data_IF_831987123484
#
_entry.id   IF_831987123484
#
_cell.length_a   1.000
_cell.length_b   1.000
_cell.length_c   1.000
_cell.angle_alpha   90.00
_cell.angle_beta   90.00
_cell.angle_gamma   90.00
#
_symmetry.space_group_name_H-M   'P 1'
#
loop_
_entity.id
_entity.type
_entity.pdbx_description
1 polymer ?
#
# COMPACT_ATOMS: atom_id res chain seq x y z
N UNK A 1 0.78 -11.45 5.17
CA UNK A 1 0.66 -10.62 5.02
C UNK A 1 1.61 -9.91 6.99
N UNK A 2 1.99 -9.14 6.95
CA UNK A 2 2.23 -7.95 7.97
C UNK A 2 1.72 -6.64 8.04
N UNK A 3 1.26 -5.86 8.88
CA UNK A 3 0.89 -4.74 8.33
C UNK A 3 0.70 -4.11 9.54
N UNK A 4 0.64 -2.38 9.43
CA UNK A 4 0.03 -1.32 10.20
C UNK A 4 -0.95 -0.83 9.60
N UNK A 5 -1.25 -1.09 8.85
CA UNK A 5 -2.53 -0.92 7.94
C UNK A 5 -3.96 -1.79 8.13
N UNK A 6 -4.87 -1.66 8.76
CA UNK A 6 -5.95 -2.92 9.26
C UNK A 6 -6.89 -2.63 7.83
N UNK A 7 -7.10 -1.92 6.99
CA UNK A 7 -7.96 -1.79 5.55
C UNK A 7 -7.18 -2.11 4.53
N UNK A 8 -5.73 -1.98 4.72
CA UNK A 8 -4.87 -2.11 3.69
C UNK A 8 -4.85 -3.79 3.71
N UNK A 9 -4.67 -4.39 4.70
CA UNK A 9 -4.58 -5.98 5.01
C UNK A 9 -5.81 -6.47 4.40
N UNK A 10 -7.01 -6.18 4.98
CA UNK A 10 -8.14 -6.40 4.11
C UNK A 10 -8.74 -6.57 3.22
N UNK A 11 -8.17 -5.26 2.04
CA UNK A 11 -7.94 -4.97 0.79
C UNK A 11 -7.24 -5.48 -0.22
N UNK A 12 -5.69 -6.27 0.22
CA UNK A 12 -5.03 -6.97 -0.33
C UNK A 12 -5.20 -8.21 0.21
N UNK A 13 -6.02 -9.01 1.15
CA UNK A 13 -6.62 -10.28 1.61
C UNK A 13 -7.59 -10.11 0.19
N UNK A 14 -8.60 -9.49 0.31
CA UNK A 14 -9.48 -9.49 -0.85
C UNK A 14 -9.20 -9.85 -2.21
N UNK A 15 -8.34 -8.75 -2.33
CA UNK A 15 -7.68 -8.55 -4.40
C UNK A 15 -6.91 -10.50 -4.44
N UNK A 16 -5.83 -10.60 -3.25
CA UNK A 16 -5.28 -11.89 -3.28
C UNK A 16 -6.28 -12.97 -3.71
N UNK A 17 -7.68 -12.86 -2.51
CA UNK A 17 -8.79 -14.01 -2.78
C UNK A 17 -9.53 -14.56 -4.18
N UNK A 18 -9.34 -13.04 -5.00
CA UNK A 18 -9.98 -13.07 -5.87
C UNK A 18 -8.87 -13.40 -7.32
N UNK A 19 -7.63 -13.44 -7.19
CA UNK A 19 -6.80 -13.68 -8.04
C UNK A 19 -6.73 -15.16 -7.39
N UNK A 20 -7.04 -16.10 -7.14
CA UNK A 20 -7.11 -17.08 -6.60
C UNK A 20 -6.40 -17.93 -6.01
N UNK A 21 -5.71 -17.03 -5.04
CA UNK A 21 -4.48 -17.62 -4.17
C UNK A 21 -5.50 -17.15 -2.69
N UNK A 22 -4.26 -18.25 -1.52
CA UNK A 22 -4.40 -17.60 -0.60
C UNK A 22 -3.76 -17.24 0.86
N UNK A 23 -4.12 -16.19 1.67
CA UNK A 23 -3.11 -16.16 2.84
C UNK A 23 -3.33 -16.64 4.13
N UNK A 24 -2.46 -16.93 4.32
CA UNK A 24 -2.21 -17.73 5.72
C UNK A 24 -1.57 -17.19 6.58
N UNK A 25 -1.37 -16.02 6.58
CA UNK A 25 -1.61 -15.39 7.77
C UNK A 25 -1.47 -13.49 7.77
N UNK A 26 -2.31 -12.71 7.76
CA UNK A 26 -2.58 -11.88 7.85
C UNK A 26 -2.66 -10.97 9.49
N UNK A 27 -1.50 -10.53 9.96
CA UNK A 27 -1.04 -9.71 10.69
C UNK A 27 -1.35 -8.17 11.24
N UNK A 28 -1.80 -7.91 12.11
CA UNK A 28 -1.92 -6.36 12.15
C UNK A 28 -0.86 -5.74 13.40
N UNK A 29 0.06 -5.21 13.49
CA UNK A 29 1.08 -4.64 14.26
C UNK A 29 0.28 -3.21 14.72
N UNK A 30 -0.63 -2.67 13.86
CA UNK A 30 -1.38 -1.33 14.28
C UNK A 30 -0.16 -0.25 14.06
N UNK A 31 -0.48 1.14 14.24
CA UNK A 31 0.23 1.98 13.31
C UNK A 31 1.61 2.68 14.58
N UNK A 32 1.46 2.57 15.80
CA UNK A 32 1.96 2.60 16.85
C UNK A 32 3.23 2.19 17.05
N UNK A 33 2.95 0.63 16.39
CA UNK A 33 4.43 -0.11 16.57
C UNK A 33 5.14 0.30 15.65
N UNK A 34 5.27 1.20 14.61
CA UNK A 34 6.27 1.34 13.49
C UNK A 34 6.99 3.24 14.24
N UNK A 35 5.92 4.00 15.09
CA UNK A 35 6.77 5.07 15.38
C UNK A 35 8.31 5.03 15.91
N UNK A 36 8.99 6.39 16.02
CA UNK A 36 10.47 6.14 16.50
C UNK A 36 10.36 5.57 18.22
N UNK A 37 9.39 5.97 18.93
CA UNK A 37 9.45 5.68 20.63
C UNK A 37 9.20 4.11 20.53
N UNK A 38 8.20 3.50 19.87
CA UNK A 38 8.29 1.88 19.77
C UNK A 38 9.62 1.52 18.77
N UNK A 39 9.88 1.73 17.80
CA UNK A 39 10.77 1.37 16.85
C UNK A 39 10.58 -0.27 16.25
N UNK A 40 9.29 -0.51 15.66
CA UNK A 40 8.95 -1.81 14.62
C UNK A 40 9.11 -2.74 15.73
N UNK A 41 8.74 -3.00 16.95
CA UNK A 41 9.20 -4.42 17.43
C UNK A 41 8.58 -5.37 17.20
N UNK A 42 6.83 -5.23 17.22
CA UNK A 42 5.85 -6.42 16.82
C UNK A 42 6.08 -6.84 15.28
N UNK A 43 6.31 -5.50 14.30
CA UNK A 43 7.20 -5.93 12.60
C UNK A 43 7.88 -6.76 12.58
N UNK A 44 9.58 -6.43 13.50
CA UNK A 44 10.01 -7.47 13.39
C UNK A 44 10.34 -8.43 13.53
N UNK A 45 9.79 -9.19 15.28
CA UNK A 45 8.97 -10.49 15.62
C UNK A 45 8.50 -11.16 14.33
N UNK A 46 7.48 -10.63 13.86
CA UNK A 46 6.59 -10.89 12.92
C UNK A 46 7.63 -11.58 11.75
N UNK A 47 8.26 -10.54 11.18
CA UNK A 47 9.12 -11.00 9.87
C UNK A 47 10.03 -11.80 10.05
N UNK A 48 10.52 -12.26 11.65
CA UNK A 48 11.29 -13.50 11.56
C UNK A 48 10.69 -14.41 12.25
N UNK A 49 9.41 -14.16 12.16
CA UNK A 49 8.40 -15.62 12.58
C UNK A 49 7.84 -16.25 10.92
N UNK A 50 7.98 -15.34 10.26
CA UNK A 50 7.43 -15.41 8.74
C UNK A 50 8.91 -16.01 8.09
N UNK A 51 10.18 -15.67 8.06
CA UNK A 51 10.88 -16.67 7.97
C UNK A 51 11.32 -18.05 8.27
N UNK A 52 10.90 -18.20 9.40
CA UNK A 52 10.73 -19.58 9.81
C UNK A 52 9.57 -20.34 9.55
N UNK A 53 8.16 -19.50 9.11
CA UNK A 53 7.17 -20.67 8.68
C UNK A 53 7.75 -20.87 7.26
N UNK A 54 8.13 -22.29 6.41
CA UNK A 54 8.30 -23.09 5.36
C UNK A 54 6.77 -23.01 4.79
N UNK A 55 5.28 -22.85 5.35
CA UNK A 55 4.46 -22.71 4.71
C UNK A 55 4.22 -21.37 3.89
N UNK A 56 5.00 -20.16 4.55
CA UNK A 56 4.73 -19.01 4.02
C UNK A 56 6.10 -18.96 2.15
N UNK A 57 5.28 -18.34 1.06
CA UNK A 57 6.22 -18.51 0.14
C UNK A 57 6.47 -17.22 -0.21
N UNK A 58 5.55 -16.45 0.17
CA UNK A 58 6.22 -15.02 0.12
C UNK A 58 5.58 -13.72 0.97
N UNK A 59 5.69 -12.68 1.36
CA UNK A 59 5.86 -11.77 2.35
C UNK A 59 5.11 -10.95 1.94
N UNK A 60 4.01 -10.47 2.18
CA UNK A 60 3.85 -8.65 2.14
C UNK A 60 3.89 -8.10 3.49
N UNK A 61 4.79 -7.04 3.05
CA UNK A 61 4.87 -6.09 4.31
C UNK A 61 3.49 -4.73 3.62
N UNK A 62 2.41 -4.28 4.58
CA UNK A 62 2.02 -3.08 4.03
C UNK A 62 1.84 -1.55 5.48
N UNK A 63 2.03 -0.46 5.52
CA UNK A 63 2.37 0.21 6.38
C UNK A 63 1.98 1.58 5.66
N UNK A 64 1.59 2.71 6.45
CA UNK A 64 1.70 3.99 6.15
C UNK A 64 3.03 4.18 6.68
N UNK A 65 3.73 5.61 5.62
CA UNK A 65 5.25 5.65 6.16
C UNK A 65 5.69 5.58 7.52
N UNK A 66 6.47 4.44 7.66
CA UNK A 66 7.21 4.51 9.16
C UNK A 66 8.21 5.55 9.32
N UNK A 67 8.22 5.79 10.67
CA UNK A 67 9.48 6.98 10.94
C UNK A 67 10.82 6.39 10.44
N UNK A 68 11.45 7.29 9.99
CA UNK A 68 12.90 6.85 8.95
C UNK A 68 13.83 5.80 9.44
N UNK A 69 14.12 5.94 10.86
CA UNK A 69 14.93 5.28 11.49
C UNK A 69 14.39 3.84 11.40
N UNK A 70 12.73 3.84 11.87
CA UNK A 70 11.91 2.32 11.37
C UNK A 70 12.04 1.45 10.36
N UNK A 71 11.55 2.37 9.43
CA UNK A 71 11.95 2.10 7.74
C UNK A 71 13.15 1.41 7.28
N UNK A 72 14.21 2.07 8.03
CA UNK A 72 15.77 2.05 7.23
C UNK A 72 16.04 0.06 8.17
N UNK A 73 15.73 0.38 9.45
CA UNK A 73 15.79 -1.22 9.70
C UNK A 73 15.38 -2.08 9.38
N UNK A 74 13.43 -1.80 8.97
CA UNK A 74 12.63 -3.31 8.18
C UNK A 74 13.31 -3.02 6.74
N UNK A 75 13.74 -2.56 6.03
CA UNK A 75 14.23 -2.73 4.56
C UNK A 75 15.46 -2.99 5.03
N UNK A 76 16.89 -3.15 5.82
CA UNK A 76 18.03 -3.75 6.06
C UNK A 76 17.76 -5.21 6.47
N UNK A 77 16.33 -5.65 6.84
CA UNK A 77 15.66 -6.92 7.55
C UNK A 77 15.32 -7.40 6.47
N UNK A 78 14.58 -6.77 5.82
CA UNK A 78 14.09 -7.46 4.36
C UNK A 78 14.80 -8.06 3.16
N UNK A 79 15.74 -7.14 3.12
CA UNK A 79 16.81 -7.38 2.34
C UNK A 79 17.50 -8.32 2.14
N UNK A 80 17.69 -8.87 3.24
CA UNK A 80 18.42 -10.25 4.16
C UNK A 80 17.19 -11.48 4.19
N UNK A 81 16.07 -10.93 3.99
CA UNK A 81 14.71 -12.17 4.15
C UNK A 81 14.93 -12.93 2.74
N UNK A 82 14.81 -14.50 3.22
CA UNK A 82 15.26 -15.52 2.05
C UNK A 82 14.28 -16.07 1.38
N UNK A 83 13.26 -15.11 1.33
CA UNK A 83 11.82 -15.48 0.65
C UNK A 83 11.45 -14.22 0.27
N UNK A 84 10.56 -14.21 -1.31
CA UNK A 84 10.44 -12.87 -1.89
C UNK A 84 9.24 -12.06 -0.68
N UNK A 85 9.70 -10.84 -0.90
CA UNK A 85 9.39 -9.74 0.21
C UNK A 85 8.34 -8.73 -0.81
N UNK A 86 7.34 -8.08 -0.66
CA UNK A 86 6.99 -7.29 -1.05
C UNK A 86 6.49 -6.05 -0.75
N UNK A 87 6.58 -4.95 -0.69
CA UNK A 87 6.86 -4.04 0.48
C UNK A 87 6.13 -2.88 0.40
N UNK A 88 5.25 -2.22 0.40
CA UNK A 88 4.06 -0.93 0.38
C UNK A 88 4.14 -0.40 1.62
N UNK A 89 4.81 0.68 0.64
CA UNK A 89 4.94 1.93 2.09
C UNK A 89 4.15 2.91 1.47
N UNK A 90 2.85 3.21 1.96
CA UNK A 90 1.61 3.93 1.08
C UNK A 90 2.01 5.64 0.92
N UNK A 91 2.41 5.81 -0.35
CA UNK A 91 2.90 7.32 -0.55
C UNK A 91 4.42 7.79 -1.20
N UNK A 92 4.70 6.04 -0.79
CA UNK A 92 6.18 6.18 -1.53
C UNK A 92 6.49 5.65 -2.89
N UNK A 93 7.05 6.31 -3.73
CA UNK A 93 7.18 5.37 -4.99
C UNK A 93 8.62 4.43 -5.13
N UNK A 94 8.19 3.51 -5.54
CA UNK A 94 9.57 2.37 -6.24
C UNK A 94 10.38 2.97 -6.21
N UNK A 95 12.33 3.28 -6.13
CA UNK A 95 13.05 3.64 -6.67
C UNK A 95 13.63 2.53 -6.81
N UNK A 96 13.54 1.30 -6.46
CA UNK A 96 14.31 0.36 -7.21
C UNK A 96 13.86 -1.18 -6.90
N UNK A 97 14.30 -2.22 -7.62
CA UNK A 97 13.83 -4.04 -7.00
C UNK A 97 15.10 -4.25 -6.49
N UNK A 98 15.33 -5.17 -5.69
CA UNK A 98 16.39 -5.73 -5.03
C UNK A 98 16.19 -7.49 -5.82
N UNK A 99 16.88 -8.67 -5.64
CA UNK A 99 16.48 -9.99 -6.08
C UNK A 99 15.83 -10.51 -5.88
N UNK A 100 15.09 -10.05 -3.91
CA UNK A 100 13.95 -10.53 -3.67
C UNK A 100 13.05 -9.62 -2.64
N UNK A 101 13.26 -8.69 -3.30
CA UNK A 101 12.74 -7.02 -2.26
C UNK A 101 12.23 -6.78 -3.54
N UNK A 102 10.76 -6.22 -3.53
CA UNK A 102 10.16 -5.64 -4.27
C UNK A 102 9.08 -4.55 -3.65
N UNK A 103 9.28 -3.34 -4.35
CA UNK A 103 8.36 -2.53 -4.01
C UNK A 103 7.43 -2.52 -4.68
N UNK A 104 6.28 -1.71 -3.82
CA UNK A 104 4.80 -1.78 -4.82
C UNK A 104 4.31 -0.06 -4.28
N UNK A 105 3.49 0.21 -5.53
CA UNK A 105 3.19 1.60 -5.13
C UNK A 105 1.64 1.86 -4.74
N UNK A 106 0.73 0.52 -5.40
CA UNK A 106 -0.84 0.49 -4.95
C UNK A 106 -0.84 -1.10 -4.62
N UNK A 107 -2.12 -1.05 -3.54
CA UNK A 107 -2.79 -2.06 -2.95
C UNK A 107 -2.96 -3.30 -4.38
N UNK A 108 -3.32 -2.73 -5.84
CA UNK A 108 -3.25 -3.70 -6.41
C UNK A 108 -2.40 -4.41 -6.92
N UNK A 109 -1.02 -3.51 -7.15
CA UNK A 109 0.12 -4.51 -7.45
C UNK A 109 0.81 -4.87 -6.83
N UNK A 110 0.72 -4.92 -5.28
CA UNK A 110 1.54 -5.17 -4.07
C UNK A 110 0.70 -6.54 -4.21
N UNK A 111 -0.48 -6.98 -4.41
CA UNK A 111 -1.34 -8.29 -4.76
C UNK A 111 -0.87 -9.39 -6.01
N UNK A 112 -0.96 -8.93 -7.07
CA UNK A 112 -0.48 -9.19 -8.02
C UNK A 112 0.78 -9.58 -7.82
N UNK A 113 2.05 -8.26 -7.39
CA UNK A 113 3.26 -9.09 -7.62
C UNK A 113 3.67 -10.54 -6.54
N UNK A 114 2.54 -9.94 -5.51
CA UNK A 114 2.56 -11.34 -4.71
C UNK A 114 2.15 -12.82 -5.65
N UNK A 115 0.70 -12.81 -5.76
CA UNK A 115 0.39 -13.61 -6.60
C UNK A 115 1.20 -14.25 -7.63
N UNK A 116 2.06 -13.34 -8.66
CA UNK A 116 3.17 -13.71 -9.88
C UNK A 116 3.86 -14.54 -8.81
N UNK A 117 4.57 -14.11 -7.71
CA UNK A 117 5.79 -14.71 -7.04
C UNK A 117 5.31 -15.95 -6.81
N UNK A 118 4.22 -16.15 -5.95
CA UNK A 118 3.68 -17.65 -5.66
C UNK A 118 3.44 -18.52 -6.76
N UNK A 119 3.24 -17.89 -7.94
CA UNK A 119 3.28 -18.79 -9.02
C UNK A 119 4.78 -18.61 -10.13
N UNK A 120 5.56 -18.78 -9.61
CA UNK A 120 6.84 -18.56 -10.31
C UNK A 120 6.31 -17.68 -11.90
N UNK A 121 5.69 -16.75 -11.91
CA UNK A 121 5.42 -16.15 -13.12
C UNK A 121 6.72 -14.71 -13.70
N UNK A 122 6.91 -14.73 -14.42
CA UNK A 122 7.68 -13.12 -14.42
C UNK A 122 6.99 -11.89 -14.61
N UNK A 123 7.59 -11.50 -13.45
CA UNK A 123 6.53 -10.35 -12.75
C UNK A 123 6.55 -9.01 -14.31
N UNK A 124 6.04 -8.93 -15.44
CA UNK A 124 6.44 -7.79 -15.93
C UNK A 124 5.40 -6.73 -15.17
N UNK A 125 6.17 -5.89 -15.28
CA UNK A 125 4.97 -4.27 -14.96
C UNK A 125 3.87 -4.56 -15.54
N UNK A 126 2.80 -4.94 -14.72
CA UNK A 126 1.55 -5.15 -15.38
C UNK A 126 0.47 -3.92 -14.92
N UNK A 127 0.43 -3.06 -16.01
CA UNK A 127 -0.42 -1.92 -15.87
C UNK A 127 -1.66 -2.43 -16.20
N UNK A 128 -2.60 -2.79 -15.36
CA UNK A 128 -4.08 -2.70 -15.83
C UNK A 128 -4.84 -1.94 -16.65
N UNK A 129 -4.70 -2.96 -17.97
CA UNK A 129 -5.81 -1.50 -18.97
C UNK A 129 -6.83 -1.52 -18.24
N UNK A 130 -7.43 -0.47 -18.18
CA UNK A 130 -8.53 0.07 -17.84
C UNK A 130 -8.65 0.71 -19.14
N UNK A 131 -10.48 -0.33 -19.78
CA UNK A 131 -11.29 -0.06 -20.71
C UNK A 131 -11.27 1.43 -20.67
N UNK A 132 -10.89 1.94 -21.37
CA UNK A 132 -11.19 3.93 -21.02
C UNK A 132 -12.74 4.13 -22.02
N UNK A 133 -12.98 3.03 -22.80
CA UNK A 133 -13.86 3.46 -23.60
C UNK A 133 -15.35 3.95 -23.01
N UNK A 134 -15.99 3.52 -21.94
CA UNK A 134 -17.00 3.85 -21.45
C UNK A 134 -17.05 4.54 -20.37
N UNK A 135 -15.82 5.56 -20.27
CA UNK A 135 -15.40 6.95 -19.74
C UNK A 135 -16.57 7.86 -20.63
N UNK A 136 -17.39 8.66 -19.95
CA UNK A 136 -17.27 9.76 -21.12
C UNK A 136 -16.75 10.79 -20.89
N UNK A 137 -15.88 11.81 -22.05
CA UNK A 137 -15.28 11.98 -22.74
C UNK A 137 -15.89 13.91 -21.68
N UNK A 138 -15.39 14.18 -20.51
CA UNK A 138 -15.91 15.41 -20.62
C UNK A 138 -15.80 16.80 -21.05
N UNK A 139 -16.56 17.41 -21.82
CA UNK A 139 -16.77 18.46 -22.23
C UNK A 139 -15.87 19.79 -21.36
N UNK A 140 -16.07 19.50 -20.00
CA UNK A 140 -15.69 20.75 -18.91
C UNK A 140 -15.03 20.12 -17.81
N UNK A 141 -14.58 21.23 -17.18
CA UNK A 141 -13.59 20.37 -15.77
C UNK A 141 -14.01 20.06 -14.98
N UNK A 142 -14.15 19.00 -14.84
CA UNK A 142 -15.00 18.35 -13.66
C UNK A 142 -13.54 18.58 -12.22
N UNK A 143 -14.63 17.92 -10.98
CA UNK A 143 -13.79 17.95 -9.67
C UNK A 143 -14.00 16.78 -9.41
N UNK A 144 -13.16 16.21 -8.45
CA UNK A 144 -12.96 14.77 -8.06
C UNK A 144 -13.91 14.91 -6.66
N UNK A 145 -14.60 14.60 -6.38
CA UNK A 145 -15.01 14.26 -4.25
C UNK A 145 -15.31 12.84 -3.87
N UNK A 146 -14.37 12.41 -2.97
CA UNK A 146 -14.00 11.50 -2.68
C UNK A 146 -14.65 10.94 -1.29
N UNK A 147 -14.97 9.59 -1.06
CA UNK A 147 -15.60 9.68 0.12
C UNK A 147 -14.90 8.38 0.62
N UNK A 148 -14.43 8.37 1.74
CA UNK A 148 -13.71 6.81 2.23
C UNK A 148 -14.18 6.51 3.54
N UNK A 149 -14.30 5.50 4.16
CA UNK A 149 -14.13 4.86 5.68
C UNK A 149 -13.30 4.53 6.09
N UNK A 150 -12.04 4.50 5.42
CA UNK A 150 -10.58 4.08 6.06
C UNK A 150 -9.46 4.87 5.09
N UNK A 151 -8.59 5.57 5.89
CA UNK A 151 -7.32 6.16 5.61
C UNK A 151 -6.45 5.63 4.63
N UNK A 152 -5.76 4.25 4.92
CA UNK A 152 -5.65 3.44 3.56
C UNK A 152 -5.68 4.09 2.29
N UNK A 153 -6.99 3.84 2.13
CA UNK A 153 -7.83 3.58 0.53
C UNK A 153 -7.95 4.97 0.43
N UNK A 154 -8.22 5.85 1.13
CA UNK A 154 -8.61 7.36 0.92
C UNK A 154 -6.76 7.78 0.30
N UNK A 155 -6.00 8.07 1.29
CA UNK A 155 -4.65 7.57 1.20
C UNK A 155 -3.98 7.23 -0.48
N UNK A 156 -4.31 6.13 -1.26
CA UNK A 156 -4.19 5.62 -1.73
C UNK A 156 -4.98 6.34 -2.99
N UNK A 157 -5.96 6.41 -2.74
CA UNK A 157 -7.10 7.29 -4.11
C UNK A 157 -6.57 8.87 -4.25
N UNK A 158 -6.01 9.36 -2.90
CA UNK A 158 -5.02 11.02 -3.10
C UNK A 158 -4.20 10.81 -3.70
N UNK A 159 -3.23 9.71 -3.51
CA UNK A 159 -1.83 9.78 -4.16
C UNK A 159 -2.53 9.55 -5.63
N UNK A 160 -2.59 8.73 -6.42
CA UNK A 160 -3.13 8.60 -7.63
C UNK A 160 -4.06 9.74 -8.53
N UNK A 161 -4.41 10.61 -7.77
CA UNK A 161 -5.05 11.67 -8.22
C UNK A 161 -4.24 12.90 -8.51
N UNK A 162 -3.39 12.82 -7.29
CA UNK A 162 -2.30 13.82 -7.47
C UNK A 162 -1.38 13.62 -8.54
N UNK A 163 -1.32 12.25 -9.15
CA UNK A 163 -0.64 11.50 -10.13
C UNK A 163 -1.29 11.55 -11.81
N UNK A 164 -2.33 11.25 -11.67
CA UNK A 164 -3.12 11.95 -12.60
C UNK A 164 -3.71 12.93 -13.20
N UNK A 165 -4.07 13.85 -12.05
CA UNK A 165 -4.01 15.40 -12.27
C UNK A 165 -3.33 16.27 -12.18
N UNK A 166 -3.23 17.10 -13.14
CA UNK A 166 -2.01 18.39 -13.24
C UNK A 166 -2.96 19.28 -12.36
N UNK A 167 -2.41 19.04 -10.83
CA UNK A 167 -2.82 19.90 -10.25
C UNK A 167 -2.22 21.63 -10.06
N UNK A 168 -2.80 22.31 -10.12
CA UNK A 168 -2.30 23.66 -10.53
C UNK A 168 -1.95 24.70 -9.17
N UNK A 169 -3.10 24.19 -7.99
CA UNK A 169 -2.91 24.68 -7.03
C UNK A 169 -1.99 23.05 -5.83
N UNK A 170 -1.05 23.68 -5.15
CA UNK A 170 -0.24 22.92 -4.23
C UNK A 170 -1.73 22.56 -3.06
N UNK A 171 -1.53 20.78 -2.58
CA UNK A 171 -2.58 20.46 -1.94
C UNK A 171 -2.52 21.23 -0.25
N UNK A 172 -3.89 21.94 0.22
CA UNK A 172 -3.79 21.80 1.54
C UNK A 172 -3.94 21.09 2.05
N UNK A 173 -3.01 21.48 3.24
CA UNK A 173 -2.83 20.24 4.92
C UNK A 173 -4.31 20.65 5.81
N UNK A 174 -5.57 19.75 5.54
CA UNK A 174 -6.26 19.78 6.38
C UNK A 174 -7.00 18.76 7.34
N UNK A 175 -7.64 18.70 8.17
CA UNK A 175 -7.46 17.67 9.15
C UNK A 175 -9.07 17.15 8.31
N UNK A 176 -8.89 15.42 8.31
CA UNK A 176 -9.77 14.54 7.83
C UNK A 176 -9.34 14.64 6.54
N UNK A 177 -8.62 15.74 5.43
CA UNK A 177 -8.54 15.64 4.54
C UNK A 177 -7.61 14.80 3.92
N UNK A 178 -7.36 13.47 2.89
CA UNK A 178 -6.41 13.19 2.24
C UNK A 178 -5.87 14.12 1.06
N UNK A 179 -6.93 14.57 0.58
CA UNK A 179 -6.62 15.68 -0.54
C UNK A 179 -7.56 16.65 -0.47
N UNK A 180 -6.70 18.02 -0.82
CA UNK A 180 -7.91 19.43 -0.71
C UNK A 180 -7.16 20.39 -1.70
N UNK A 181 -7.57 20.03 -2.90
CA UNK A 181 -6.75 21.12 -3.87
C UNK A 181 -7.38 21.26 -5.16
N UNK A 182 -8.51 22.77 -5.73
CA UNK A 182 -8.21 22.96 -7.06
C UNK A 182 -9.82 22.24 -7.20
N UNK A 183 -10.49 22.07 -5.92
CA UNK A 183 -12.14 21.86 -6.40
C UNK A 183 -12.08 20.47 -6.16
N UNK A 184 -10.97 19.46 -6.31
CA UNK A 184 -10.67 18.50 -6.05
C UNK A 184 -10.73 18.03 -3.91
N UNK A 185 -11.52 16.99 -3.60
CA UNK A 185 -11.00 16.81 -2.66
C UNK A 185 -11.43 15.00 -1.74
N UNK A 186 -10.21 14.50 -1.36
CA UNK A 186 -10.24 13.09 -0.97
C UNK A 186 -10.55 13.09 0.72
N UNK A 187 -11.75 12.54 1.37
CA UNK A 187 -11.93 12.41 2.45
C UNK A 187 -11.76 11.18 2.84
N UNK A 188 -11.32 11.30 4.79
CA UNK A 188 -11.38 10.04 5.57
C UNK A 188 -12.58 10.59 6.70
N UNK A 189 -13.32 9.78 6.04
CA UNK A 189 -14.60 9.59 6.90
C UNK A 189 -14.48 8.70 8.61
N UNK A 190 -13.44 7.87 8.05
CA UNK A 190 -13.55 6.87 9.42
C UNK A 190 -12.27 7.78 10.11
N UNK A 191 -11.76 8.85 9.93
CA UNK A 191 -10.93 9.72 10.93
C UNK A 191 -11.89 9.83 12.42
N UNK A 192 -10.80 9.95 13.09
CA UNK A 192 -11.57 10.90 14.88
C UNK A 192 -11.82 11.85 15.20
N UNK A 193 -11.97 12.89 13.82
CA UNK A 193 -12.42 13.97 13.50
C UNK A 193 -13.79 14.11 13.13
N UNK A 194 -14.46 12.96 12.73
CA UNK A 194 -15.64 12.93 12.20
C UNK A 194 -16.98 12.14 13.60
#
# INVERSE_FOLDING_TARGET
IIGASGTGIQELTTIIDRLGEGVKNAIGTGGRDLSTEVGGITMMDMIEAMEKDDTVKVLIIISKPPAKAVRDRISDRLSNFKKPVVALFLGEKPEYHEENFYHAYTLDEAARLAVGLVRGQDIAEGSVEVDSSSFFAAEEKKTIKAYYSGGTLAGEAAMLIKDAVNLKVPPQKAEGFMLKTDGHIVVDLGDDVY
#
